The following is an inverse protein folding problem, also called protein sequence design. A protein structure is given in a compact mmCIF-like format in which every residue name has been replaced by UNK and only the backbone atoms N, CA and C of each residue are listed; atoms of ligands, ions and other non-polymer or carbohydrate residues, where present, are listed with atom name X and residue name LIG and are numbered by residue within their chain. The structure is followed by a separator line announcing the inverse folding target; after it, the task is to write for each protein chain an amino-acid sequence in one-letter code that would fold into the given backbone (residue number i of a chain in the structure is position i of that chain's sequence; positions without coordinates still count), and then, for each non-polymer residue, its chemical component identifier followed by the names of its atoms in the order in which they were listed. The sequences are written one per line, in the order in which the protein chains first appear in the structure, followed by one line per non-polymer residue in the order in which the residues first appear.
data_IF_783183879840
#
_entry.id   IF_783183879840
#
_cell.length_a   1.000
_cell.length_b   1.000
_cell.length_c   1.000
_cell.angle_alpha   90.00
_cell.angle_beta   90.00
_cell.angle_gamma   90.00
#
_symmetry.space_group_name_H-M   'P 1'
#
loop_
_entity.id
_entity.type
_entity.pdbx_description
1 polymer ?
#
# COMPACT_ATOMS: atom_id res chain seq x y z
N UNK A 1 -8.54 13.41 15.26
CA UNK A 1 -8.12 12.59 16.61
C UNK A 1 -9.15 11.03 16.20
N UNK A 2 -10.49 11.58 16.10
CA UNK A 2 -11.16 9.92 16.09
C UNK A 2 -10.71 9.23 15.01
N UNK A 3 -10.51 9.19 13.80
CA UNK A 3 -10.03 8.74 12.86
C UNK A 3 -8.74 8.05 13.07
N UNK A 4 -7.80 8.42 13.85
CA UNK A 4 -6.64 7.82 14.54
C UNK A 4 -7.16 6.66 15.60
N UNK A 5 -7.89 6.87 16.54
CA UNK A 5 -8.38 6.07 17.22
C UNK A 5 -9.04 5.09 16.62
N UNK A 6 -9.76 4.90 15.73
CA UNK A 6 -10.49 3.94 15.18
C UNK A 6 -9.46 2.79 14.58
N UNK A 7 -8.17 3.41 14.09
CA UNK A 7 -7.10 3.32 13.12
C UNK A 7 -6.95 2.05 14.07
N UNK A 8 -6.14 2.86 15.55
CA UNK A 8 -5.53 1.95 16.60
C UNK A 8 -6.43 0.63 17.12
N UNK A 9 -7.18 0.82 17.71
CA UNK A 9 -8.17 -0.21 17.66
C UNK A 9 -8.58 -1.67 16.66
N UNK A 10 -8.24 -1.28 15.61
CA UNK A 10 -7.93 -2.63 14.58
C UNK A 10 -6.67 -2.90 14.50
N UNK A 11 -5.55 -2.14 14.63
CA UNK A 11 -4.20 -2.59 14.43
C UNK A 11 -3.75 -2.95 15.88
N UNK A 12 -4.29 -2.71 17.18
CA UNK A 12 -3.90 -3.74 18.55
C UNK A 12 -4.71 -4.92 18.47
N UNK A 13 -5.46 -5.47 17.37
CA UNK A 13 -6.12 -6.78 17.77
C UNK A 13 -5.50 -7.36 16.73
N UNK A 14 -3.93 -7.29 16.56
CA UNK A 14 -2.71 -7.95 16.05
C UNK A 14 -2.78 -8.37 14.58
N UNK A 15 -3.97 -8.22 13.68
CA UNK A 15 -4.35 -9.12 12.79
C UNK A 15 -3.69 -9.00 11.42
N UNK A 16 -2.71 -7.88 11.16
CA UNK A 16 -2.03 -7.08 10.04
C UNK A 16 -0.78 -7.73 10.44
N UNK A 17 -0.27 -7.90 11.26
CA UNK A 17 1.14 -8.87 11.09
C UNK A 17 2.06 -9.60 10.50
N UNK A 18 0.31 -10.89 10.28
CA UNK A 18 0.21 -11.75 9.76
C UNK A 18 -0.05 -11.41 8.41
N UNK A 19 -1.00 -10.81 7.88
CA UNK A 19 -2.01 -10.05 6.76
C UNK A 19 -1.13 -10.25 5.63
N UNK A 20 -0.07 -10.07 5.59
CA UNK A 20 0.59 -10.00 3.82
C UNK A 20 1.85 -11.19 4.29
N UNK A 21 1.98 -12.05 4.59
CA UNK A 21 2.11 -13.86 4.54
C UNK A 21 1.55 -15.00 4.02
N UNK A 22 0.05 -14.87 4.22
CA UNK A 22 -0.51 -15.48 4.31
C UNK A 22 -1.85 -15.42 3.74
N UNK A 23 -2.56 -15.99 3.13
CA UNK A 23 -3.67 -15.78 2.66
C UNK A 23 -3.98 -14.60 1.37
N UNK A 24 -4.62 -13.77 1.53
CA UNK A 24 -4.89 -13.14 0.03
C UNK A 24 -3.89 -12.46 -0.31
N UNK A 25 -3.14 -11.77 0.85
CA UNK A 25 -2.17 -10.99 1.21
C UNK A 25 -0.92 -11.20 0.76
N UNK A 26 -0.87 -12.45 0.40
CA UNK A 26 0.61 -12.95 -0.19
C UNK A 26 0.81 -12.46 -1.33
N UNK A 27 -0.04 -12.38 -2.57
CA UNK A 27 -0.12 -11.92 -3.76
C UNK A 27 0.82 -10.45 -3.83
N UNK A 28 -0.16 -9.83 -3.33
CA UNK A 28 -0.10 -8.14 -2.92
C UNK A 28 1.61 -8.44 -2.28
N UNK A 29 1.68 -8.66 -1.34
CA UNK A 29 3.06 -8.56 -1.02
C UNK A 29 4.41 -9.39 -1.85
N UNK A 30 3.90 -10.35 -2.44
CA UNK A 30 5.23 -10.37 -3.63
C UNK A 30 4.92 -9.91 -4.56
N UNK A 31 3.81 -9.15 -5.50
CA UNK A 31 4.09 -8.30 -6.78
C UNK A 31 4.77 -6.92 -5.83
N UNK A 32 4.21 -6.65 -5.00
CA UNK A 32 4.66 -5.34 -4.11
C UNK A 32 6.42 -5.55 -3.79
N UNK A 33 6.89 -6.05 -3.83
CA UNK A 33 8.29 -6.72 -3.76
C UNK A 33 8.78 -6.66 -5.45
N UNK A 34 8.48 -7.11 -5.70
CA UNK A 34 9.08 -7.68 -7.25
C UNK A 34 8.76 -6.10 -8.10
N UNK A 35 7.33 -5.64 -7.95
CA UNK A 35 7.67 -4.24 -8.78
C UNK A 35 8.81 -3.23 -8.29
N UNK A 36 8.80 -3.55 -6.96
CA UNK A 36 9.77 -2.45 -6.07
C UNK A 36 11.17 -2.32 -6.55
N UNK A 37 11.61 -4.26 -5.99
CA UNK A 37 13.26 -4.48 -6.97
C UNK A 37 13.33 -4.09 -8.08
N UNK A 38 12.39 -4.06 -8.78
CA UNK A 38 12.81 -3.16 -10.44
C UNK A 38 13.09 -1.81 -10.83
N UNK A 39 12.34 -1.16 -9.82
CA UNK A 39 12.22 0.61 -9.51
C UNK A 39 13.40 0.99 -8.90
N UNK A 40 13.90 0.87 -7.35
CA UNK A 40 14.45 0.69 -6.46
C UNK A 40 15.67 1.28 -6.67
N UNK A 41 16.36 2.68 -6.46
CA UNK A 41 17.92 2.43 -6.81
C UNK A 41 18.73 1.12 -6.02
N UNK A 42 19.65 0.87 -6.88
CA UNK A 42 20.96 -0.31 -6.54
C UNK A 42 21.32 -0.08 -5.07
N UNK A 43 21.51 -1.21 -3.89
CA UNK A 43 21.58 -1.00 -3.09
C UNK A 43 23.35 -0.88 -2.75
N UNK A 44 23.57 -0.10 -1.61
CA UNK A 44 23.12 0.10 -0.21
C UNK A 44 22.31 1.57 -0.74
N UNK A 45 20.75 1.75 -0.60
CA UNK A 45 20.25 3.22 -0.82
C UNK A 45 19.31 3.20 0.42
N UNK A 46 19.66 4.68 0.86
CA UNK A 46 18.67 5.29 1.86
C UNK A 46 17.00 5.00 1.45
N UNK A 47 15.90 4.27 2.24
CA UNK A 47 14.55 3.96 1.89
C UNK A 47 13.97 3.88 3.20
N UNK A 48 13.47 5.05 3.01
CA UNK A 48 11.95 5.70 4.31
C UNK A 48 10.80 4.73 4.01
N UNK A 49 10.49 3.78 4.94
CA UNK A 49 9.06 3.35 4.67
C UNK A 49 8.26 4.11 5.69
N UNK A 50 7.17 5.02 5.07
CA UNK A 50 6.56 5.79 5.87
C UNK A 50 5.10 5.13 6.14
N UNK A 51 4.48 4.75 7.25
CA UNK A 51 3.46 3.88 7.55
C UNK A 51 4.00 2.26 7.16
N UNK A 52 4.90 2.38 7.56
CA UNK A 52 5.60 0.99 7.54
C UNK A 52 5.50 -0.32 8.44
N UNK A 53 4.19 0.05 9.15
CA UNK A 53 3.53 -0.95 9.80
C UNK A 53 4.55 -1.61 10.82
N UNK A 54 4.28 -3.26 11.24
CA UNK A 54 5.09 -3.89 12.01
C UNK A 54 6.49 -4.26 10.82
N UNK A 55 6.61 -3.06 9.58
CA UNK A 55 7.94 -3.61 9.36
C UNK A 55 7.90 -4.70 8.16
N UNK A 56 6.34 -5.07 7.48
CA UNK A 56 6.97 -6.20 6.71
C UNK A 56 7.64 -5.63 5.10
N UNK A 57 7.72 -5.04 4.38
CA UNK A 57 8.80 -4.41 3.60
C UNK A 57 9.80 -3.66 3.95
N UNK A 58 9.55 -3.32 5.58
CA UNK A 58 11.25 -2.84 5.97
C UNK A 58 12.13 -4.10 6.36
N UNK A 59 11.61 -5.29 6.45
CA UNK A 59 12.60 -6.34 6.96
C UNK A 59 13.37 -6.61 5.38
N UNK A 60 12.65 -6.91 4.55
CA UNK A 60 13.09 -7.66 2.86
C UNK A 60 14.03 -6.25 2.40
N UNK A 61 13.50 -5.53 2.51
CA UNK A 61 14.32 -3.85 2.01
C UNK A 61 15.74 -3.87 2.80
N UNK A 62 15.94 -4.26 4.21
CA UNK A 62 17.02 -3.94 4.65
C UNK A 62 17.70 -5.76 4.98
N UNK A 63 17.40 -6.91 4.25
CA UNK A 63 17.99 -8.03 3.50
C UNK A 63 18.62 -7.67 2.53
N UNK A 64 17.76 -7.08 1.53
CA UNK A 64 18.39 -6.78 0.45
C UNK A 64 19.64 -5.32 0.41
N UNK A 65 20.09 -5.49 1.22
CA UNK A 65 21.02 -4.08 1.96
C UNK A 65 21.02 -3.12 2.02
N UNK A 66 19.69 -2.57 1.42
CA UNK A 66 19.11 -1.45 1.69
C UNK A 66 19.00 -0.25 3.25
N UNK A 67 19.94 1.11 3.53
CA UNK A 67 19.37 1.75 4.97
C UNK A 67 18.12 2.15 5.08
N UNK A 68 17.51 1.02 6.40
CA UNK A 68 15.44 1.04 5.85
C UNK A 68 15.43 2.14 7.37
N UNK A 69 14.89 3.53 7.00
CA UNK A 69 14.60 4.15 7.91
C UNK A 69 12.89 4.15 7.70
N UNK A 70 11.92 3.59 9.11
CA UNK A 70 10.35 3.05 8.91
C UNK A 70 9.73 4.47 10.29
N UNK A 71 8.81 4.62 9.61
CA UNK A 71 8.29 5.76 10.16
C UNK A 71 6.57 5.48 10.36
N UNK A 72 6.14 5.43 11.49
CA UNK A 72 4.40 4.98 11.46
C UNK A 72 4.06 5.65 12.92
N UNK A 73 2.54 6.04 12.90
CA UNK A 73 2.16 6.38 14.27
C UNK A 73 1.91 5.62 15.39
N UNK A 74 1.86 4.31 15.15
CA UNK A 74 1.51 3.22 16.51
C UNK A 74 2.93 3.14 17.20
N UNK A 75 2.75 3.05 18.20
CA UNK A 75 3.82 2.94 19.49
C UNK A 75 4.59 1.15 19.07
N UNK A 76 3.24 0.53 19.32
CA UNK A 76 2.94 -0.95 18.62
C UNK A 76 4.42 -1.38 17.51
N UNK A 77 3.70 -0.86 16.28
CA UNK A 77 4.36 -1.49 15.01
C UNK A 77 5.46 -0.37 15.14
N UNK A 78 5.96 0.43 15.75
CA UNK A 78 7.72 0.83 15.75
C UNK A 78 8.07 0.25 16.47
N UNK A 79 7.96 -0.96 17.82
CA UNK A 79 8.85 -1.49 18.44
C UNK A 79 8.73 -2.66 17.55
N UNK A 80 8.10 -3.12 17.20
CA UNK A 80 8.04 -4.35 16.36
C UNK A 80 9.25 -4.03 15.21
N UNK A 81 8.60 -3.61 14.70
CA UNK A 81 10.06 -2.94 13.23
C UNK A 81 11.41 -2.47 13.83
N UNK A 82 11.49 -1.63 15.00
CA UNK A 82 12.21 -1.80 15.65
C UNK A 82 13.41 -3.32 16.21
N UNK A 83 12.52 -4.15 16.14
CA UNK A 83 13.54 -5.26 16.59
C UNK A 83 14.15 -5.90 15.11
N UNK A 84 13.94 -5.01 14.18
CA UNK A 84 14.50 -5.73 13.07
C UNK A 84 15.63 -5.32 12.57
N UNK A 85 16.68 -6.05 12.18
CA UNK A 85 18.09 -5.79 11.80
C UNK A 85 18.10 -5.50 10.72
N UNK A 86 18.56 -3.97 10.55
CA UNK A 86 19.08 -2.69 9.78
C UNK A 86 17.90 -2.09 9.63
N UNK A 87 16.66 -1.82 10.13
CA UNK A 87 15.72 -1.12 10.27
C UNK A 87 15.39 -0.36 11.48
N UNK A 88 15.78 1.45 11.34
CA UNK A 88 15.71 2.24 12.37
C UNK A 88 14.05 2.96 11.88
N UNK A 89 13.18 2.60 13.19
CA UNK A 89 11.78 2.79 13.83
C UNK A 89 11.39 4.03 14.51
N UNK A 90 10.95 4.71 13.99
CA UNK A 90 10.37 5.81 14.75
C UNK A 90 9.04 6.37 14.68
N UNK A 91 8.47 6.85 15.60
CA UNK A 91 7.48 7.11 15.83
C UNK A 91 6.75 8.79 15.09
N UNK A 92 6.00 8.76 13.72
CA UNK A 92 5.39 9.83 13.49
C UNK A 92 4.33 10.05 12.54
N UNK A 93 4.26 10.98 11.82
CA UNK A 93 3.33 11.34 10.84
C UNK A 93 3.43 11.39 9.87
N UNK A 94 2.90 10.97 8.61
CA UNK A 94 3.13 10.99 7.13
C UNK A 94 2.62 12.30 6.72
N UNK A 95 1.91 12.96 6.74
CA UNK A 95 1.42 14.36 6.98
C UNK A 95 2.69 15.61 7.57
N UNK A 96 3.73 15.13 8.36
CA UNK A 96 4.61 15.76 8.76
C UNK A 96 5.80 14.89 9.12
N UNK A 97 6.43 14.25 8.49
CA UNK A 97 7.97 13.74 8.51
C UNK A 97 9.00 15.14 8.73
N UNK A 98 9.44 14.08 10.11
CA UNK A 98 10.57 14.63 10.64
C UNK A 98 11.91 14.55 9.97
N UNK A 99 12.06 14.20 9.13
CA UNK A 99 13.18 14.16 8.20
C UNK A 99 13.68 15.02 7.05
N UNK A 100 15.17 15.08 7.11
CA UNK A 100 15.46 16.45 6.29
C UNK A 100 15.12 16.22 4.91
N UNK A 101 15.10 17.28 4.06
CA UNK A 101 15.00 17.47 2.80
C UNK A 101 16.08 16.78 2.06
N UNK A 102 15.19 15.85 1.21
CA UNK A 102 16.46 15.42 0.09
C UNK A 102 17.29 14.11 0.53
N UNK A 103 16.82 13.50 1.69
CA UNK A 103 17.84 12.19 2.22
C UNK A 103 17.65 11.13 1.97
N UNK A 104 16.70 10.93 1.59
CA UNK A 104 16.65 9.31 0.77
C UNK A 104 16.14 9.04 -0.58
N UNK A 105 16.55 8.07 -1.04
CA UNK A 105 16.56 7.56 -2.68
C UNK A 105 15.23 7.21 -2.69
N UNK A 106 14.83 6.50 -2.19
CA UNK A 106 13.04 6.65 -2.37
C UNK A 106 12.16 6.57 -0.94
N UNK A 107 11.60 7.05 -1.01
CA UNK A 107 10.37 7.13 0.14
C UNK A 107 8.98 6.31 -0.38
N UNK A 108 8.75 5.46 0.31
CA UNK A 108 7.28 4.46 0.18
C UNK A 108 5.99 4.69 0.89
N UNK A 109 4.97 4.85 0.72
CA UNK A 109 4.07 5.19 1.02
C UNK A 109 3.01 3.42 1.05
N UNK A 110 3.32 2.06 1.27
CA UNK A 110 2.74 1.37 1.10
C UNK A 110 1.21 1.17 1.84
N UNK A 111 0.82 1.98 3.33
CA UNK A 111 -0.28 2.11 3.60
C UNK A 111 -1.04 3.49 3.97
N UNK A 112 0.20 3.92 4.03
CA UNK A 112 -1.01 5.16 4.88
C UNK A 112 -1.86 6.24 4.02
N UNK A 113 -2.15 5.75 2.63
CA UNK A 113 -2.91 6.67 1.79
C UNK A 113 -4.38 6.11 1.97
N UNK A 114 -4.77 4.86 2.19
CA UNK A 114 -6.03 4.65 2.46
C UNK A 114 -6.63 4.71 3.58
N UNK A 115 -5.52 5.52 4.24
CA UNK A 115 -5.89 5.43 5.83
C UNK A 115 -6.22 7.15 6.08
N UNK A 116 -6.43 7.94 4.89
CA UNK A 116 -6.54 9.08 5.23
C UNK A 116 -7.40 9.57 4.05
N UNK A 117 -9.04 9.54 4.63
CA UNK A 117 -9.83 9.41 4.18
C UNK A 117 -10.06 11.24 2.94
N UNK A 118 -9.15 12.46 3.91
CA UNK A 118 -9.23 13.51 3.34
C UNK A 118 -8.15 13.70 2.25
N UNK A 119 -8.33 14.06 0.88
CA UNK A 119 -7.30 14.54 -0.14
C UNK A 119 -6.30 15.33 0.61
N UNK A 120 -6.91 16.23 0.90
CA UNK A 120 -5.71 17.68 1.70
C UNK A 120 -4.78 16.49 2.07
N UNK A 121 -4.98 15.61 3.16
CA UNK A 121 -4.19 14.65 3.92
C UNK A 121 -3.21 14.07 3.15
N UNK A 122 -3.99 13.38 2.17
CA UNK A 122 -2.99 12.62 1.20
C UNK A 122 -1.99 13.43 0.28
N UNK A 123 -2.49 14.32 -0.31
CA UNK A 123 -1.81 15.52 -0.84
C UNK A 123 -0.79 15.88 0.42
N UNK A 124 -0.99 15.90 1.03
CA UNK A 124 0.06 16.75 2.29
C UNK A 124 1.20 15.69 2.30
N UNK A 125 0.94 14.46 2.32
CA UNK A 125 1.52 13.17 2.90
C UNK A 125 2.15 12.97 1.63
N UNK A 126 1.81 13.05 0.51
CA UNK A 126 2.71 13.01 -0.71
C UNK A 126 4.06 14.08 -1.09
N UNK A 127 3.92 15.24 -0.39
CA UNK A 127 4.54 16.44 -0.78
C UNK A 127 5.33 16.37 0.45
N UNK A 128 5.15 15.63 1.58
CA UNK A 128 6.10 15.57 2.99
C UNK A 128 7.07 13.92 1.99
N UNK A 129 6.48 13.20 1.32
CA UNK A 129 7.45 11.70 0.61
C UNK A 129 8.26 12.62 -0.55
N UNK A 130 7.83 13.89 -1.50
CA UNK A 130 8.30 14.37 -2.17
C UNK A 130 9.18 15.14 -1.30
N UNK A 131 9.47 15.77 -0.47
CA UNK A 131 10.37 17.04 0.32
C UNK A 131 11.48 15.87 0.40
N UNK A 132 11.57 14.73 1.39
CA UNK A 132 12.53 14.23 2.12
C UNK A 132 13.31 13.13 0.98
N UNK A 133 12.28 12.87 -0.55
CA UNK A 133 12.91 12.37 -1.73
C UNK A 133 14.33 13.50 -2.17
N UNK A 134 15.48 12.47 -2.55
CA UNK A 134 16.26 13.50 -3.27
C UNK A 134 15.78 13.15 -4.68
N UNK A 135 16.47 14.88 -5.39
CA UNK A 135 16.00 14.71 -7.08
C UNK A 135 16.89 13.13 -7.75
N UNK A 136 16.50 12.46 -8.60
CA UNK A 136 16.30 11.76 -8.98
C UNK A 136 16.02 10.20 -8.58
N UNK A 137 16.03 10.51 -7.52
CA UNK A 137 15.01 9.42 -6.08
C UNK A 137 13.25 8.87 -6.68
N UNK A 138 12.75 7.75 -6.24
CA UNK A 138 11.45 7.87 -6.27
C UNK A 138 10.50 8.12 -5.05
N UNK A 139 9.61 8.04 -5.19
CA UNK A 139 8.45 7.87 -4.48
C UNK A 139 7.56 6.98 -4.80
N UNK A 140 7.21 6.28 -4.52
CA UNK A 140 6.00 5.12 -4.46
C UNK A 140 4.67 4.46 -3.43
N UNK A 141 3.66 4.90 -3.73
CA UNK A 141 2.32 4.85 -3.02
C UNK A 141 1.83 3.96 -3.23
N UNK A 142 1.05 2.82 -2.90
CA UNK A 142 0.20 2.02 -2.58
C UNK A 142 -1.26 2.25 -2.06
N UNK A 143 -2.10 2.19 -3.22
CA UNK A 143 -3.38 2.43 -2.93
C UNK A 143 -4.10 1.39 -3.02
N UNK A 144 -5.88 1.09 -2.49
CA UNK A 144 -6.35 0.17 -2.88
C UNK A 144 -7.16 1.13 -3.67
N UNK A 145 -8.30 -0.19 -5.11
CA UNK A 145 -8.41 0.13 -5.55
C UNK A 145 -10.45 0.36 -4.89
N UNK A 146 -10.74 1.41 -5.55
CA UNK A 146 -12.52 1.96 -5.80
C UNK A 146 -13.27 0.87 -5.60
N UNK A 147 -12.89 -0.35 -6.86
CA UNK A 147 -14.04 -1.68 -6.65
C UNK A 147 -13.64 -2.90 -6.08
N UNK A 148 -12.28 -2.75 -4.96
CA UNK A 148 -11.77 -3.97 -4.23
C UNK A 148 -13.02 -4.45 -3.25
N UNK A 149 -13.13 -3.54 -2.53
CA UNK A 149 -14.56 -3.79 -1.83
C UNK A 149 -15.91 -4.43 -2.20
N UNK A 150 -16.49 -3.85 -3.50
CA UNK A 150 -17.21 -4.95 -4.35
C UNK A 150 -17.07 -6.41 -4.74
N UNK A 151 -15.65 -6.27 -5.66
CA UNK A 151 -15.43 -7.58 -6.11
C UNK A 151 -15.33 -8.43 -4.40
N UNK A 152 -14.45 -7.69 -3.73
CA UNK A 152 -14.35 -8.61 -2.01
C UNK A 152 -15.84 -9.03 -1.40
N UNK A 153 -17.00 -8.10 -1.70
CA UNK A 153 -18.08 -8.99 -1.05
C UNK A 153 -18.82 -9.84 -1.71
N UNK A 154 -18.83 -9.52 -3.59
CA UNK A 154 -18.65 -10.63 -3.96
C UNK A 154 -18.19 -11.93 -3.88
N UNK A 155 -17.42 -12.43 -4.02
CA UNK A 155 -16.52 -13.39 -3.99
C UNK A 155 -17.06 -14.12 -2.48
N UNK A 156 -17.15 -13.29 -1.28
CA UNK A 156 -17.23 -14.15 -0.18
C UNK A 156 -18.80 -13.96 -0.04
N UNK A 157 -20.03 -13.47 -1.24
CA UNK A 157 -21.42 -13.97 -1.19
C UNK A 157 -22.09 -13.35 -0.08
N UNK A 158 -21.22 -11.62 0.46
CA UNK A 158 -21.75 -11.60 1.22
C UNK A 158 -22.69 -9.85 0.86
N UNK A 159 -22.45 -9.80 -0.78
CA UNK A 159 -23.18 -8.55 -1.52
C UNK A 159 -24.57 -8.55 -1.31
N UNK A 160 -25.69 -9.89 -0.89
CA UNK A 160 -26.99 -10.06 -0.39
C UNK A 160 -26.80 -9.34 0.46
N UNK A 161 -26.47 -9.18 1.76
CA UNK A 161 -26.93 -8.75 2.88
C UNK A 161 -26.93 -7.52 2.85
N UNK A 162 -28.08 -6.98 3.25
CA UNK A 162 -28.63 -5.33 2.54
C UNK A 162 -27.55 -4.43 3.36
N UNK A 163 -26.65 -3.90 4.70
CA UNK A 163 -25.93 -3.35 5.25
C UNK A 163 -24.56 -3.45 4.16
N UNK A 164 -24.23 -4.81 4.17
CA UNK A 164 -22.97 -4.80 3.30
C UNK A 164 -23.47 -4.28 2.02
N UNK A 165 -24.39 -4.72 1.20
CA UNK A 165 -24.30 -3.92 -0.38
C UNK A 165 -24.66 -2.33 0.10
N UNK A 166 -25.55 -1.87 0.65
CA UNK A 166 -25.44 -0.74 1.04
C UNK A 166 -23.92 0.31 1.19
N UNK A 167 -23.35 -0.28 1.98
CA UNK A 167 -22.15 0.43 2.31
C UNK A 167 -21.27 0.03 1.38
N UNK A 168 -21.20 -1.33 0.63
CA UNK A 168 -20.39 -0.80 -0.41
C UNK A 168 -20.65 -0.26 -1.79
N UNK A 169 -21.99 0.17 -1.73
CA UNK A 169 -22.78 0.88 -3.12
C UNK A 169 -22.09 1.87 -2.82
N UNK A 170 -22.23 2.61 -1.57
CA UNK A 170 -21.45 4.06 -1.13
C UNK A 170 -20.21 4.18 -1.57
N UNK A 171 -18.97 3.12 -0.95
CA UNK A 171 -17.82 3.19 -1.31
C UNK A 171 -17.58 3.10 -3.03
N UNK A 172 -18.32 2.29 -3.88
CA UNK A 172 -18.39 2.87 -5.08
C UNK A 172 -18.58 3.91 -5.88
N UNK A 173 -19.29 4.89 -5.28
CA UNK A 173 -20.22 6.21 -5.52
C UNK A 173 -18.72 7.06 -4.74
N UNK A 174 -18.44 6.77 -3.58
CA UNK A 174 -17.74 8.25 -2.78
C UNK A 174 -15.76 7.64 -2.49
N UNK A 175 -15.99 6.19 -2.39
CA UNK A 175 -14.49 5.80 -2.22
C UNK A 175 -14.29 5.69 -0.73
N UNK A 176 -15.23 6.33 0.30
CA UNK A 176 -15.27 6.48 1.61
C UNK A 176 -15.84 4.95 2.06
N UNK A 177 -14.47 4.36 2.92
CA UNK A 177 -15.26 2.72 3.21
C UNK A 177 -15.20 3.13 4.83
N UNK A 178 -16.59 3.06 5.47
CA UNK A 178 -17.13 3.06 6.78
C UNK A 178 -17.43 1.44 6.79
N UNK A 179 -16.77 0.73 8.42
CA UNK A 179 -16.92 -0.22 8.32
C UNK A 179 -18.02 -0.07 9.48
N UNK A 180 -18.98 -1.23 9.48
CA UNK A 180 -20.06 -1.72 10.54
C UNK A 180 -20.23 -2.42 11.56
N UNK A 181 -18.72 -3.58 10.70
CA UNK A 181 -18.60 -4.63 12.04
C UNK A 181 -17.11 -4.99 11.96
N UNK A 182 -16.82 -6.32 12.60
CA UNK A 182 -15.46 -6.28 12.97
C UNK A 182 -14.73 -6.99 11.36
N UNK A 183 -15.14 -7.62 10.68
CA UNK A 183 -15.23 -8.76 9.32
C UNK A 183 -14.68 -7.54 8.04
N UNK A 184 -15.15 -6.11 8.38
CA UNK A 184 -14.94 -5.27 7.30
C UNK A 184 -13.64 -4.76 7.77
N UNK A 185 -12.51 -4.03 6.87
CA UNK A 185 -11.92 -3.19 7.13
C UNK A 185 -11.76 -1.97 7.95
N UNK A 186 -10.93 -1.43 8.37
CA UNK A 186 -11.06 0.05 9.01
C UNK A 186 -11.73 0.77 8.17
N UNK A 187 -11.89 1.88 8.73
CA UNK A 187 -12.52 3.50 7.80
C UNK A 187 -11.01 3.32 7.31
N UNK A 188 -11.58 3.48 5.55
CA UNK A 188 -10.44 3.80 4.72
C UNK A 188 -11.05 4.71 3.25
N UNK A 189 -10.19 5.11 2.31
CA UNK A 189 -10.34 5.52 1.26
C UNK A 189 -9.74 4.96 0.32
N UNK A 190 -10.83 4.40 -0.94
CA UNK A 190 -10.33 3.26 -2.23
C UNK A 190 -10.23 4.33 -3.32
N UNK A 191 -9.05 4.30 -3.61
CA UNK A 191 -8.98 5.43 -4.91
C UNK A 191 -9.75 5.05 -6.17
N UNK A 192 -10.09 5.74 -6.99
CA UNK A 192 -10.50 5.53 -8.67
C UNK A 192 -8.60 5.38 -9.44
N UNK A 193 -8.64 4.52 -9.95
CA UNK A 193 -7.01 4.31 -10.29
C UNK A 193 -6.54 5.71 -11.21
N UNK A 194 -7.17 6.48 -11.78
CA UNK A 194 -6.97 7.98 -12.09
C UNK A 194 -6.88 8.98 -10.83
N UNK A 195 -7.43 9.03 -10.27
CA UNK A 195 -7.34 10.18 -8.92
C UNK A 195 -5.54 10.54 -8.22
N UNK A 196 -5.70 8.72 -8.01
CA UNK A 196 -4.12 8.66 -7.48
C UNK A 196 -3.36 9.76 -8.50
N UNK A 197 -3.26 9.73 -9.91
CA UNK A 197 -2.00 10.16 -10.88
C UNK A 197 -2.82 12.23 -10.17
N UNK A 198 -4.06 12.38 -10.08
CA UNK A 198 -3.87 13.66 -10.19
C UNK A 198 -3.35 14.29 -8.34
N UNK A 199 -3.49 12.98 -7.66
CA UNK A 199 -2.83 13.38 -5.99
C UNK A 199 -1.23 13.95 -6.08
N UNK A 200 -0.92 12.73 -7.05
CA UNK A 200 0.49 12.96 -7.48
C UNK A 200 1.08 14.33 -7.82
N UNK A 201 0.60 14.26 -8.81
CA UNK A 201 0.65 16.05 -9.73
C UNK A 201 0.31 17.44 -9.18
N UNK A 202 -0.59 17.19 -8.16
CA UNK A 202 -1.13 18.22 -6.86
C UNK A 202 0.50 17.96 -5.98
N UNK A 203 1.03 17.07 -5.75
CA UNK A 203 2.03 17.32 -5.03
C UNK A 203 3.46 17.68 -5.39
N UNK A 204 3.05 17.86 -7.17
CA UNK A 204 4.99 18.04 -7.48
C UNK A 204 5.30 17.10 -8.37
N UNK A 205 5.16 15.49 -8.15
CA UNK A 205 5.30 14.38 -8.69
C UNK A 205 4.45 14.21 -10.32
N UNK A 206 5.05 14.64 -11.08
CA UNK A 206 4.69 15.36 -12.36
C UNK A 206 4.72 14.06 -13.29
N UNK A 207 5.21 12.85 -13.14
CA UNK A 207 5.42 11.46 -13.56
C UNK A 207 5.33 10.29 -13.54
N UNK A 208 3.95 10.23 -12.79
CA UNK A 208 3.69 8.86 -12.04
C UNK A 208 2.84 7.97 -13.44
N UNK A 209 4.02 6.65 -12.93
CA UNK A 209 3.66 5.18 -13.48
C UNK A 209 2.52 4.57 -12.28
N UNK A 210 1.43 3.74 -13.33
CA UNK A 210 0.71 2.97 -12.50
C UNK A 210 1.09 1.49 -12.56
N UNK A 211 0.95 0.52 -11.17
CA UNK A 211 1.32 -0.65 -11.57
C UNK A 211 -0.04 -1.73 -10.49
N UNK A 212 -0.59 -2.67 -11.70
CA UNK A 212 -1.65 -3.28 -11.01
C UNK A 212 -0.46 -4.36 -10.30
N UNK A 213 -0.94 -4.34 -8.98
CA UNK A 213 -0.08 -5.70 -8.56
C UNK A 213 -0.59 -6.72 -8.73
N UNK A 214 -2.06 -7.37 -7.92
CA UNK A 214 -3.00 -8.65 -7.80
C UNK A 214 -3.43 -9.12 -9.44
N UNK A 215 -3.95 -7.42 -10.40
CA UNK A 215 -4.53 -7.72 -11.79
C UNK A 215 -6.00 -8.58 -11.40
N UNK A 216 -6.44 -9.65 -12.27
CA UNK A 216 -7.46 -10.19 -11.51
C UNK A 216 -7.24 -11.49 -10.73
N UNK A 217 -5.68 -11.78 -10.41
CA UNK A 217 -5.55 -12.88 -10.10
C UNK A 217 -6.20 -13.19 -8.60
N UNK A 218 -6.53 -11.93 -8.07
CA UNK A 218 -7.08 -11.47 -6.65
C UNK A 218 -8.07 -12.71 -6.12
N UNK A 219 -9.17 -13.01 -7.41
CA UNK A 219 -10.40 -13.40 -7.46
C UNK A 219 -10.55 -14.57 -7.59
N UNK A 220 -8.82 -15.30 -8.39
CA UNK A 220 -9.20 -16.52 -8.38
C UNK A 220 -9.61 -17.43 -7.40
N UNK A 221 -10.32 -18.66 -7.38
CA UNK A 221 -11.09 -19.74 -6.36
C UNK A 221 -9.67 -20.18 -5.78
N UNK A 222 -8.71 -21.21 -6.63
CA UNK A 222 -7.50 -21.52 -6.01
C UNK A 222 -6.34 -20.75 -6.42
N UNK A 223 -6.54 -19.43 -5.73
CA UNK A 223 -5.16 -18.45 -5.62
C UNK A 223 -4.23 -19.17 -4.95
N UNK A 224 -4.41 -19.40 -3.71
CA UNK A 224 -3.51 -19.90 -2.94
C UNK A 224 -2.58 -21.19 -3.70
N UNK A 225 -3.26 -21.90 -4.42
CA UNK A 225 -2.61 -23.05 -5.02
C UNK A 225 -1.59 -22.59 -5.72
N UNK A 226 -2.04 -21.12 -6.94
CA UNK A 226 -0.75 -21.02 -7.64
C UNK A 226 0.09 -19.90 -7.05
N UNK A 227 0.24 -20.14 -5.20
CA UNK A 227 1.22 -19.35 -4.94
C UNK A 227 1.96 -20.73 -4.26
N UNK A 228 1.79 -22.37 -4.33
CA UNK A 228 2.04 -23.42 -4.12
C UNK A 228 3.55 -23.63 -4.93
N UNK A 229 4.70 -23.47 -4.69
CA UNK A 229 5.56 -24.35 -4.96
C UNK A 229 6.69 -22.95 -6.16
N UNK A 230 7.68 -23.25 -6.40
CA UNK A 230 8.24 -21.30 -7.11
C UNK A 230 8.39 -21.96 -8.52
N UNK A 231 7.62 -22.52 -9.71
CA UNK A 231 7.86 -22.94 -11.27
C UNK A 231 5.72 -21.94 -11.35
N UNK A 232 4.71 -22.17 -10.47
CA UNK A 232 3.40 -22.02 -10.09
C UNK A 232 3.87 -20.11 -10.17
N UNK A 233 4.18 -19.86 -8.89
CA UNK A 233 4.31 -18.72 -8.62
C UNK A 233 5.11 -17.68 -9.80
N UNK A 234 6.09 -18.27 -10.40
CA UNK A 234 7.00 -17.30 -11.53
C UNK A 234 6.41 -17.05 -12.55
N UNK A 235 5.00 -18.67 -12.75
CA UNK A 235 4.70 -18.54 -14.29
C UNK A 235 3.29 -16.99 -14.16
N UNK A 236 2.62 -17.42 -12.75
CA UNK A 236 1.63 -16.19 -12.34
C UNK A 236 2.16 -14.27 -12.37
N UNK A 237 3.18 -14.31 -11.60
CA UNK A 237 3.91 -13.27 -11.30
C UNK A 237 4.43 -12.58 -12.81
N UNK A 238 4.77 -13.99 -13.91
CA UNK A 238 5.28 -13.29 -14.88
C UNK A 238 3.84 -12.96 -15.66
N UNK A 239 2.80 -13.44 -16.05
CA UNK A 239 1.56 -13.29 -16.57
C UNK A 239 0.98 -11.93 -16.20
N UNK A 240 1.03 -11.69 -14.58
CA UNK A 240 0.77 -10.41 -13.84
C UNK A 240 1.68 -9.34 -14.33
N UNK A 241 3.10 -9.20 -14.83
CA UNK A 241 4.12 -8.39 -15.16
C UNK A 241 3.64 -8.08 -16.71
N UNK A 242 3.17 -9.13 -17.39
CA UNK A 242 2.93 -8.71 -18.56
C UNK A 242 2.16 -7.69 -19.16
N UNK A 243 0.92 -7.30 -17.70
CA UNK A 243 -0.66 -6.64 -18.43
C UNK A 243 -0.58 -5.34 -16.60
N UNK A 244 0.56 -5.28 -16.18
CA UNK A 244 0.91 -4.40 -14.69
C UNK A 244 0.20 -3.39 -15.21
N UNK A 245 1.00 -3.14 -16.37
CA UNK A 245 0.56 -1.23 -16.50
C UNK A 245 -0.80 -0.88 -17.81
N UNK A 246 -1.32 -2.24 -17.88
CA UNK A 246 -2.09 -1.76 -18.99
C UNK A 246 -3.44 -1.03 -18.23
N UNK A 247 -4.36 0.06 -18.44
CA UNK A 247 -5.17 1.07 -18.17
C UNK A 247 -6.16 0.52 -17.42
N UNK A 248 -6.64 -0.30 -18.79
CA UNK A 248 -8.14 -1.24 -18.90
C UNK A 248 -8.32 -1.92 -17.75
N UNK A 249 -7.00 -2.35 -17.17
CA UNK A 249 -7.14 -3.60 -16.20
C UNK A 249 -6.84 -3.13 -14.58
N UNK A 250 -6.58 -1.20 -14.48
CA UNK A 250 -6.29 -0.76 -13.24
C UNK A 250 -7.24 -1.35 -12.34
N UNK A 251 -8.75 -0.92 -12.67
CA UNK A 251 -9.94 -1.10 -11.80
C UNK A 251 -10.46 -2.25 -11.14
N UNK A 252 -9.73 -3.67 -12.18
CA UNK A 252 -9.86 -5.28 -11.59
C UNK A 252 -8.84 -5.38 -10.48
N UNK A 253 -7.99 -4.92 -10.29
CA UNK A 253 -6.81 -5.25 -9.71
C UNK A 253 -6.95 -4.72 -7.72
N UNK A 254 -6.87 -5.43 -6.99
CA UNK A 254 -7.09 -4.69 -5.14
C UNK A 254 -6.19 -4.07 -4.90
N UNK A 255 -5.41 -3.55 -5.65
CA UNK A 255 -3.98 -2.59 -5.00
C UNK A 255 -3.44 -2.27 -6.82
N UNK A 256 -3.22 -0.82 -6.20
CA UNK A 256 -2.27 -0.34 -6.94
C UNK A 256 -0.82 0.00 -5.97
N UNK A 257 0.00 0.03 -7.21
CA UNK A 257 1.28 0.91 -6.93
C UNK A 257 1.96 2.18 -8.02
N UNK A 258 1.69 3.11 -7.40
CA UNK A 258 2.31 4.32 -8.29
C UNK A 258 3.25 5.16 -7.71
N UNK A 259 4.27 5.21 -8.64
CA UNK A 259 5.57 5.49 -8.28
C UNK A 259 6.03 7.00 -9.17
N UNK A 260 6.85 7.65 -9.27
CA UNK A 260 6.91 9.06 -9.70
C UNK A 260 8.58 8.94 -9.69
N UNK A 261 9.49 10.01 -10.07
CA UNK A 261 11.05 10.17 -9.93
C UNK A 261 10.64 11.95 -9.69
N UNK A 262 11.22 12.06 -8.31
CA UNK A 262 11.49 13.40 -7.77
C UNK A 262 12.43 14.33 -8.92
N UNK A 263 12.52 15.23 -9.18
CA UNK A 263 12.80 15.92 -10.00
C UNK A 263 13.68 17.18 -8.85
#
# INVERSE_FOLDING_TARGET
METIAAISDYYERGGEVGRLRAGRGRLEFLRTQEVLRRLLPPAPARVLDVGGGAGAHARWLAADGHQVRLVDPMPLHVQHAGAIDGVDAVLGDARRLAEPDAAYQATLLLGPLYHLPDRRDRVTALREAARVTAPGGIVAAATISRYAGLYDTLVRGRYIEPEVRRITDEEVVTGVHHPFDQDLFTLAYFHHPDEIVDEFAEAGLTRASRYALEGGAWLFADRDGWLEGDERTAALLDALRSVEQEPSLFGISSHLLTVSVVR
#
